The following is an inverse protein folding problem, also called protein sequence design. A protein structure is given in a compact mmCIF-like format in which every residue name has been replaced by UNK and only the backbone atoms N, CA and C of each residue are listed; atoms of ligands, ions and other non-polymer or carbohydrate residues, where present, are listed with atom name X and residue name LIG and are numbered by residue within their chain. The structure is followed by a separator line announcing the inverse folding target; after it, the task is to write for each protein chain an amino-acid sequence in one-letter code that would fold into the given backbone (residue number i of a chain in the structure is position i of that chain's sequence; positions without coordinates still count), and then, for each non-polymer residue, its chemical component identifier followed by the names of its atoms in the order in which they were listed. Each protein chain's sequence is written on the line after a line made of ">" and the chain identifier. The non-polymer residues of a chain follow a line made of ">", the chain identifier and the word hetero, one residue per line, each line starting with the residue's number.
data_IF_471366582086
#
_entry.id   IF_471366582086
#
_cell.length_a   1.000
_cell.length_b   1.000
_cell.length_c   1.000
_cell.angle_alpha   90.00
_cell.angle_beta   90.00
_cell.angle_gamma   90.00
#
_symmetry.space_group_name_H-M   'P 1'
#
loop_
_entity.id
_entity.type
_entity.pdbx_description
1 polymer ?
#
# COMPACT_ATOMS: atom_id res chain seq x y z
N UNK A 1 -9.30 23.18 9.02
CA UNK A 1 -10.73 22.46 8.36
C UNK A 1 -9.76 20.86 8.86
N UNK A 2 -10.76 20.36 8.45
CA UNK A 2 -10.02 18.62 8.85
C UNK A 2 -9.57 17.84 7.64
N UNK A 3 -9.75 18.12 6.23
CA UNK A 3 -8.92 17.74 5.25
C UNK A 3 -7.23 18.31 5.00
N UNK A 4 -7.35 20.05 5.98
CA UNK A 4 -6.09 20.31 5.24
C UNK A 4 -5.04 20.11 6.65
N UNK A 5 -6.07 19.08 8.30
CA UNK A 5 -5.26 18.64 9.04
C UNK A 5 -4.48 17.38 8.44
N UNK A 6 -5.94 16.34 8.13
CA UNK A 6 -5.47 15.29 7.17
C UNK A 6 -4.17 15.17 6.35
N UNK A 7 -3.88 15.68 5.41
CA UNK A 7 -2.98 16.59 4.45
C UNK A 7 -1.68 16.37 5.22
N UNK A 8 -2.08 17.42 6.18
CA UNK A 8 -0.64 17.76 7.15
C UNK A 8 0.06 16.47 7.61
N UNK A 9 -1.10 15.36 8.01
CA UNK A 9 -0.63 14.74 8.25
C UNK A 9 0.07 13.31 7.60
N UNK A 10 -0.97 13.29 6.42
CA UNK A 10 0.06 12.38 5.65
C UNK A 10 1.39 13.24 4.70
N UNK A 11 1.82 14.23 4.63
CA UNK A 11 2.61 14.85 4.38
C UNK A 11 3.86 14.51 5.58
N UNK A 12 3.70 14.32 6.91
CA UNK A 12 4.79 13.96 7.83
C UNK A 12 4.71 12.17 7.66
N UNK A 13 3.45 11.84 7.82
CA UNK A 13 3.41 10.63 8.28
C UNK A 13 3.20 9.41 7.33
N UNK A 14 2.33 8.96 6.92
CA UNK A 14 2.41 8.24 5.50
C UNK A 14 3.34 8.66 3.85
N UNK A 15 2.91 9.05 3.60
CA UNK A 15 4.15 10.27 2.05
C UNK A 15 5.35 9.64 2.80
N UNK A 16 5.94 10.41 3.40
CA UNK A 16 7.31 10.30 3.63
C UNK A 16 7.86 9.38 4.43
N UNK A 17 7.02 8.39 5.21
CA UNK A 17 7.83 7.36 6.38
C UNK A 17 7.10 5.98 5.51
N UNK A 18 6.52 5.69 4.74
CA UNK A 18 6.28 4.69 3.78
C UNK A 18 6.31 4.78 2.17
N UNK A 19 5.51 5.59 1.63
CA UNK A 19 5.24 5.34 0.34
C UNK A 19 6.71 6.23 -0.66
N UNK A 20 7.42 7.07 0.14
CA UNK A 20 8.56 7.75 -0.51
C UNK A 20 9.62 6.68 -0.08
N UNK A 21 9.85 6.59 1.23
CA UNK A 21 10.93 5.73 2.00
C UNK A 21 11.15 4.23 1.22
N UNK A 22 9.71 3.69 1.16
CA UNK A 22 10.06 2.28 0.29
C UNK A 22 10.27 2.36 -1.84
N UNK A 23 10.00 3.43 -1.96
CA UNK A 23 10.07 3.77 -3.36
C UNK A 23 11.48 3.77 -3.70
N UNK A 24 12.39 5.20 -2.92
CA UNK A 24 13.41 5.43 -2.90
C UNK A 24 14.91 4.12 -2.50
N UNK A 25 14.57 3.30 -1.71
CA UNK A 25 14.96 2.14 -0.88
C UNK A 25 15.40 1.00 -2.10
N UNK A 26 13.66 0.89 -3.07
CA UNK A 26 14.00 -0.43 -3.94
C UNK A 26 14.36 0.28 -4.97
N UNK A 27 14.08 1.40 -5.75
CA UNK A 27 14.99 2.14 -6.91
C UNK A 27 16.45 2.03 -6.94
N UNK A 28 17.01 2.81 -5.18
CA UNK A 28 18.54 2.62 -5.10
C UNK A 28 19.22 1.53 -4.95
N UNK A 29 18.53 0.68 -4.76
CA UNK A 29 19.10 -0.93 -4.27
C UNK A 29 19.14 -1.58 -5.66
N UNK A 30 18.90 -0.69 -6.90
CA UNK A 30 18.73 -1.14 -8.67
C UNK A 30 19.55 -0.21 -9.22
N UNK A 31 20.13 1.20 -8.79
CA UNK A 31 21.05 1.96 -8.98
C UNK A 31 20.10 3.14 -9.86
N UNK A 32 18.62 3.09 -9.53
CA UNK A 32 17.66 4.02 -9.96
C UNK A 32 17.39 5.22 -9.47
N UNK A 33 17.06 6.30 -9.88
CA UNK A 33 17.05 7.45 -9.20
C UNK A 33 15.77 7.61 -9.64
N UNK A 34 14.99 7.38 -8.57
CA UNK A 34 13.10 8.13 -8.55
C UNK A 34 13.22 9.58 -8.45
N UNK A 35 12.55 10.17 -9.71
CA UNK A 35 11.63 11.82 -9.32
C UNK A 35 10.20 11.45 -8.92
N UNK A 36 9.76 12.70 -8.24
CA UNK A 36 8.35 12.49 -7.59
C UNK A 36 7.60 14.08 -8.06
N UNK A 37 7.35 14.19 -9.34
CA UNK A 37 7.00 15.80 -10.31
C UNK A 37 6.06 16.11 -8.88
N UNK A 38 4.64 15.22 -8.66
CA UNK A 38 3.74 15.80 -7.93
C UNK A 38 4.28 16.65 -6.62
N UNK A 39 5.07 16.38 -6.26
CA UNK A 39 5.96 16.49 -4.81
C UNK A 39 6.81 18.12 -5.70
N UNK A 40 7.02 18.54 -6.51
CA UNK A 40 7.13 20.03 -6.63
C UNK A 40 6.60 20.98 -6.11
N UNK A 41 7.91 21.71 -5.38
CA UNK A 41 7.95 22.62 -4.42
C UNK A 41 6.60 24.05 -4.71
N UNK A 42 6.78 24.36 -5.96
CA UNK A 42 5.98 25.68 -6.61
C UNK A 42 4.60 24.75 -6.80
N UNK A 43 4.48 23.31 -7.17
CA UNK A 43 2.91 22.56 -7.40
C UNK A 43 1.99 22.25 -6.07
N UNK A 44 3.19 22.14 -4.53
CA UNK A 44 2.35 22.02 -3.84
C UNK A 44 2.11 22.96 -2.97
N UNK A 45 2.64 24.28 -3.12
CA UNK A 45 3.00 25.29 -2.68
C UNK A 45 1.27 25.75 -3.16
N UNK A 46 1.31 26.10 -4.07
CA UNK A 46 0.27 26.50 -5.16
C UNK A 46 -0.54 25.44 -5.04
N UNK A 47 -1.32 24.48 -4.62
CA UNK A 47 -2.38 23.35 -4.03
C UNK A 47 -2.94 23.38 -2.74
N UNK A 48 -1.76 24.19 -1.30
CA UNK A 48 -2.07 24.61 -0.30
C UNK A 48 -2.98 25.74 -0.41
N UNK A 49 -2.73 26.51 -1.31
CA UNK A 49 -3.53 27.78 -1.08
C UNK A 49 -5.01 27.85 -2.05
N UNK A 50 -5.63 26.43 -2.31
CA UNK A 50 -6.74 26.25 -2.86
C UNK A 50 -7.78 26.15 -1.51
N UNK A 51 -8.44 26.99 -2.25
CA UNK A 51 -9.94 26.47 -1.01
C UNK A 51 -10.14 24.75 -0.67
N UNK A 52 -10.82 24.33 0.62
CA UNK A 52 -11.02 22.98 0.53
C UNK A 52 -12.72 22.72 0.07
N UNK A 53 -13.04 23.13 -0.23
CA UNK A 53 -14.54 23.34 -0.74
C UNK A 53 -13.83 22.95 -2.22
N UNK A 54 -12.65 24.03 -2.80
CA UNK A 54 -12.53 23.78 -4.59
C UNK A 54 -11.73 22.40 -4.55
N UNK A 55 -10.91 22.07 -3.84
CA UNK A 55 -10.35 20.67 -3.69
C UNK A 55 -11.23 19.31 -3.53
N UNK A 56 -12.41 19.40 -2.96
CA UNK A 56 -13.11 18.27 -3.31
C UNK A 56 -14.50 18.52 -3.68
N UNK A 57 -14.57 19.71 -4.42
CA UNK A 57 -15.89 20.17 -5.37
C UNK A 57 -16.35 18.72 -6.18
N UNK A 58 -15.61 18.36 -6.75
CA UNK A 58 -16.38 17.45 -7.47
C UNK A 58 -15.70 15.74 -7.39
N UNK A 59 -15.37 15.67 -6.08
CA UNK A 59 -15.10 14.45 -5.52
C UNK A 59 -13.70 14.52 -5.42
N UNK A 60 -12.57 13.33 -4.88
CA UNK A 60 -11.32 12.95 -5.15
C UNK A 60 -10.47 13.44 -6.58
N UNK A 61 -9.66 14.11 -6.61
CA UNK A 61 -8.72 13.91 -7.69
C UNK A 61 -9.36 14.67 -9.08
N UNK A 62 -10.79 15.45 -8.56
CA UNK A 62 -11.15 15.75 -9.50
C UNK A 62 -10.92 17.11 -10.55
N UNK A 63 -10.10 17.90 -9.94
CA UNK A 63 -9.02 19.14 -11.44
C UNK A 63 -8.00 18.23 -11.94
N UNK A 64 -7.57 17.40 -11.63
CA UNK A 64 -6.41 16.02 -11.92
C UNK A 64 -7.07 15.06 -13.17
N UNK A 65 -8.72 15.18 -12.84
CA UNK A 65 -9.17 14.21 -13.91
C UNK A 65 -9.70 15.14 -14.96
N UNK A 66 -9.86 16.19 -15.00
CA UNK A 66 -10.17 17.48 -15.80
C UNK A 66 -9.25 17.52 -16.87
N UNK A 67 -8.38 17.96 -16.29
CA UNK A 67 -6.86 17.96 -16.75
C UNK A 67 -6.26 17.41 -17.93
N UNK A 68 -6.52 15.95 -16.82
CA UNK A 68 -6.53 14.59 -18.10
C UNK A 68 -7.32 14.51 -19.58
N UNK A 69 -8.57 14.77 -19.07
CA UNK A 69 -9.77 14.93 -20.15
C UNK A 69 -9.61 15.74 -20.91
N UNK A 70 -8.84 16.62 -21.03
CA UNK A 70 -8.39 18.06 -21.50
C UNK A 70 -7.23 17.42 -22.66
N UNK A 71 -6.35 16.51 -22.16
CA UNK A 71 -5.12 16.15 -22.66
C UNK A 71 -5.32 14.67 -23.31
N UNK A 72 -6.72 14.22 -23.68
CA UNK A 72 -6.97 12.94 -24.25
C UNK A 72 -6.91 12.01 -23.51
N UNK A 73 -6.52 12.27 -21.96
CA UNK A 73 -6.71 11.25 -21.11
C UNK A 73 -7.77 10.22 -20.37
N UNK A 74 -9.48 10.77 -21.50
CA UNK A 74 -10.44 10.44 -20.66
C UNK A 74 -10.74 8.62 -20.02
N UNK A 75 -9.92 7.85 -21.07
CA UNK A 75 -9.66 6.69 -20.20
C UNK A 75 -9.24 6.48 -18.67
N UNK A 76 -8.09 7.08 -18.57
CA UNK A 76 -7.66 7.16 -17.32
C UNK A 76 -8.12 7.81 -16.34
N UNK A 77 -8.42 9.06 -16.69
CA UNK A 77 -9.31 10.02 -15.81
C UNK A 77 -10.62 9.12 -15.06
N UNK A 78 -11.03 8.45 -15.87
CA UNK A 78 -12.43 7.37 -15.11
C UNK A 78 -11.54 6.17 -14.80
N UNK A 79 -9.86 5.67 -14.39
CA UNK A 79 -9.76 4.53 -14.30
C UNK A 79 -10.46 4.43 -12.25
N UNK A 80 -10.21 3.47 -11.89
CA UNK A 80 -10.48 3.47 -10.39
C UNK A 80 -9.54 3.68 -9.60
N UNK A 81 -9.19 4.13 -8.67
CA UNK A 81 -8.13 4.62 -7.80
C UNK A 81 -7.58 3.06 -7.62
N UNK A 82 -6.48 2.78 -7.61
CA UNK A 82 -5.50 2.05 -6.71
C UNK A 82 -4.78 2.70 -6.08
N UNK A 83 -4.53 1.73 -4.69
CA UNK A 83 -3.70 2.16 -3.39
C UNK A 83 -2.02 1.51 -4.07
N UNK A 84 -1.15 1.73 -3.21
CA UNK A 84 0.19 1.27 -3.43
C UNK A 84 0.03 0.03 -2.62
N UNK A 85 -0.97 -0.86 -1.84
CA UNK A 85 -0.88 -1.91 -1.51
C UNK A 85 -0.30 -2.92 -2.40
N UNK A 86 0.41 -3.90 -1.57
CA UNK A 86 1.23 -5.20 -1.89
C UNK A 86 -0.43 -6.04 -2.51
N UNK A 87 -0.28 -6.48 -3.84
CA UNK A 87 -1.61 -7.56 -4.38
C UNK A 87 -1.20 -8.87 -2.98
N UNK A 88 -1.42 -8.83 -2.14
CA UNK A 88 -1.05 -10.32 -1.18
C UNK A 88 -2.70 -11.00 -1.73
N UNK A 89 -3.42 -10.50 -1.47
CA UNK A 89 -4.69 -11.72 -1.34
C UNK A 89 -4.77 -12.62 -3.28
N UNK A 90 -4.39 -11.61 -4.07
CA UNK A 90 -3.63 -12.19 -5.70
C UNK A 90 -2.69 -13.01 -5.70
N UNK A 91 -1.46 -12.69 -5.23
CA UNK A 91 -0.10 -13.72 -5.01
C UNK A 91 -0.95 -14.59 -3.95
N UNK A 92 -1.34 -14.69 -3.00
CA UNK A 92 -1.43 -16.00 -2.48
C UNK A 92 -2.42 -16.93 -2.92
N UNK A 93 -3.22 -16.38 -3.82
CA UNK A 93 -4.43 -17.27 -4.68
C UNK A 93 -4.07 -17.95 -5.87
N UNK A 94 -2.90 -17.16 -6.75
CA UNK A 94 -2.24 -17.31 -7.53
C UNK A 94 -1.03 -18.17 -7.44
N UNK A 95 -0.48 -18.33 -6.25
CA UNK A 95 0.91 -19.30 -5.89
C UNK A 95 1.93 -18.48 -5.98
N UNK A 96 1.77 -17.22 -6.54
CA UNK A 96 2.91 -16.53 -6.18
C UNK A 96 3.61 -15.80 -4.87
N UNK A 97 2.69 -16.32 -3.87
CA UNK A 97 3.39 -16.28 -2.19
C UNK A 97 3.57 -17.49 -2.15
N UNK A 98 3.74 -18.62 -2.80
CA UNK A 98 4.11 -19.64 -2.08
C UNK A 98 5.35 -20.20 -0.94
N UNK A 99 6.40 -19.63 -2.04
CA UNK A 99 8.13 -19.65 -1.21
C UNK A 99 7.90 -19.14 0.50
N UNK A 100 7.10 -18.01 0.22
CA UNK A 100 7.24 -17.18 1.96
C UNK A 100 6.18 -17.41 2.70
N UNK A 101 5.01 -17.84 1.89
CA UNK A 101 3.81 -18.73 2.70
C UNK A 101 4.40 -20.00 3.43
N UNK A 102 5.64 -21.15 2.54
CA UNK A 102 5.62 -21.94 3.60
C UNK A 102 6.12 -22.06 4.52
N UNK A 103 6.95 -20.61 4.98
CA UNK A 103 7.31 -20.45 6.15
C UNK A 103 6.67 -20.65 7.37
N UNK A 104 5.62 -20.52 7.21
CA UNK A 104 4.10 -20.53 8.18
C UNK A 104 3.60 -22.19 8.31
N UNK A 105 4.56 -23.10 7.32
CA UNK A 105 4.40 -24.66 7.33
C UNK A 105 5.41 -25.03 8.54
N UNK A 106 6.15 -24.46 8.94
CA UNK A 106 7.35 -24.98 9.81
C UNK A 106 6.87 -24.79 11.38
N UNK A 107 7.11 -25.94 12.04
CA UNK A 107 6.38 -26.57 13.37
C UNK A 107 6.97 -25.63 14.91
N UNK A 108 8.25 -25.53 14.17
CA UNK A 108 8.99 -24.98 14.94
C UNK A 108 9.51 -23.69 15.22
N UNK A 109 8.20 -22.60 14.61
CA UNK A 109 8.88 -21.55 14.56
C UNK A 109 8.70 -20.92 15.89
N UNK A 110 9.48 -19.62 16.50
CA UNK A 110 9.10 -18.98 17.94
C UNK A 110 7.98 -18.71 17.95
N UNK A 111 7.34 -17.78 17.05
CA UNK A 111 6.06 -17.24 17.53
C UNK A 111 4.77 -18.35 17.46
N UNK A 112 4.93 -20.03 17.12
CA UNK A 112 3.96 -20.75 17.76
C UNK A 112 4.47 -21.05 19.14
N UNK A 113 4.99 -20.18 19.90
CA UNK A 113 4.84 -20.52 21.78
C UNK A 113 4.08 -19.33 21.94
N UNK A 114 3.65 -18.21 21.07
CA UNK A 114 2.86 -17.21 21.67
C UNK A 114 1.19 -17.36 21.16
N UNK A 115 1.25 -18.18 19.60
CA UNK A 115 -0.21 -18.00 19.12
C UNK A 115 0.00 -19.28 18.06
N UNK A 116 -1.33 -19.95 18.21
CA UNK A 116 -1.72 -21.29 17.88
C UNK A 116 -1.54 -21.00 16.04
N UNK A 117 -0.90 -22.21 15.97
CA UNK A 117 -0.35 -22.22 14.53
C UNK A 117 -1.89 -22.50 13.56
N UNK A 118 -3.03 -23.02 14.38
CA UNK A 118 -4.01 -23.45 13.59
C UNK A 118 -5.07 -22.56 12.91
N UNK A 119 -5.08 -21.64 13.49
CA UNK A 119 -5.91 -20.39 12.96
C UNK A 119 -5.07 -19.84 11.74
N UNK A 120 -3.81 -19.02 11.77
CA UNK A 120 -3.22 -18.70 10.63
C UNK A 120 -2.97 -19.77 9.18
N UNK A 121 -3.04 -21.10 9.62
CA UNK A 121 -3.09 -22.00 8.64
C UNK A 121 -4.27 -22.62 8.09
N UNK A 122 -5.55 -21.87 8.54
CA UNK A 122 -7.01 -21.86 8.09
C UNK A 122 -6.78 -20.70 7.29
N UNK A 123 -6.56 -19.62 8.00
CA UNK A 123 -6.52 -18.49 7.26
C UNK A 123 -6.02 -18.27 5.82
N UNK A 124 -4.81 -19.26 5.74
CA UNK A 124 -4.18 -19.42 4.58
C UNK A 124 -4.61 -20.02 3.26
N UNK A 125 -5.22 -21.42 4.12
CA UNK A 125 -6.36 -21.98 3.29
C UNK A 125 -7.81 -21.36 2.81
N UNK A 126 -8.26 -20.60 3.93
CA UNK A 126 -9.49 -19.86 3.03
C UNK A 126 -9.33 -18.96 2.28
N UNK A 127 -8.03 -17.92 2.17
CA UNK A 127 -7.25 -16.95 1.49
C UNK A 127 -7.41 -17.72 -0.04
N UNK A 128 -6.41 -18.81 -0.25
CA UNK A 128 -6.03 -19.76 -1.48
C UNK A 128 -7.81 -20.49 -1.72
N UNK A 129 -8.46 -20.48 -1.33
CA UNK A 129 -10.08 -20.97 -1.74
C UNK A 129 -10.78 -19.95 -2.02
N UNK A 130 -9.95 -18.34 -2.08
CA UNK A 130 -10.97 -17.57 -2.03
C UNK A 130 -11.89 -17.23 -1.55
N UNK A 131 -12.67 -18.00 -0.43
CA UNK A 131 -13.73 -17.84 0.39
C UNK A 131 -14.21 -16.66 1.36
N UNK A 132 -12.51 -16.39 1.37
CA UNK A 132 -12.05 -15.23 2.43
C UNK A 132 -10.84 -14.33 2.06
N UNK A 133 -10.82 -12.93 2.85
CA UNK A 133 -10.15 -12.07 2.28
C UNK A 133 -9.03 -12.14 3.97
N UNK A 134 -8.12 -12.95 3.81
CA UNK A 134 -6.99 -12.78 5.12
C UNK A 134 -5.85 -11.68 5.21
N UNK A 135 -5.97 -11.68 3.73
CA UNK A 135 -4.67 -11.27 3.15
C UNK A 135 -2.93 -10.44 4.22
N UNK A 136 -3.96 -9.96 4.33
CA UNK A 136 -3.11 -8.36 5.55
C UNK A 136 -2.99 -9.57 6.91
N UNK A 137 -3.33 -10.22 7.21
CA UNK A 137 -3.44 -11.01 8.65
C UNK A 137 -2.71 -11.71 8.24
N UNK A 138 -2.52 -12.59 7.22
CA UNK A 138 -1.41 -13.78 7.03
C UNK A 138 -0.17 -13.05 6.27
N UNK A 139 -0.34 -11.58 5.60
CA UNK A 139 1.12 -10.96 5.87
C UNK A 139 1.53 -10.34 7.72
N UNK A 140 0.68 -9.84 8.09
CA UNK A 140 1.22 -9.86 9.80
C UNK A 140 1.84 -10.88 9.80
N UNK A 141 1.45 -12.19 10.32
CA UNK A 141 1.91 -13.85 10.52
C UNK A 141 3.19 -13.44 10.24
N UNK A 142 3.35 -13.47 8.89
CA UNK A 142 4.54 -14.18 8.43
C UNK A 142 5.93 -13.62 8.88
N UNK A 143 5.56 -11.79 8.67
CA UNK A 143 6.48 -10.85 9.26
C UNK A 143 6.70 -10.84 10.34
N UNK A 144 5.46 -11.05 11.55
CA UNK A 144 6.31 -11.28 12.80
C UNK A 144 7.01 -12.29 12.64
N UNK A 145 6.65 -13.64 12.10
CA UNK A 145 7.26 -14.81 12.85
C UNK A 145 8.74 -14.74 11.97
N UNK A 146 8.66 -13.95 10.86
CA UNK A 146 10.66 -13.61 10.15
C UNK A 146 11.26 -12.86 10.98
N UNK A 147 10.61 -11.93 11.77
CA UNK A 147 11.52 -11.31 12.65
C UNK A 147 11.70 -11.64 13.83
N UNK A 148 11.02 -12.28 14.58
CA UNK A 148 11.78 -13.10 15.69
C UNK A 148 12.57 -14.60 15.10
N UNK A 149 12.63 -14.87 14.22
CA UNK A 149 14.04 -15.90 13.69
C UNK A 149 15.19 -15.28 13.68
N UNK A 150 15.04 -13.69 13.56
CA UNK A 150 16.22 -12.95 13.08
C UNK A 150 16.65 -12.25 14.44
N UNK A 151 15.95 -12.02 15.56
CA UNK A 151 15.96 -11.17 16.83
C UNK A 151 15.41 -11.74 18.17
#
# INVERSE_FOLDING_TARGET
>A
DWLNWAQQQDMVEYLPKQVLALSDTFTMAHGLELRVPYLDTDLVHWAEQLPVEFRLQSGPKWLLKELLTQLDGKKYAQRRKEGFGLPLGRWIQTGEADDWLSFLNRNDLVLWEHLDPATPRQWVKAQQAGKADFAQEIWNVVTVANWLEQH
#
